data_IF_638192733934
#
_entry.id   IF_638192733934
#
_cell.length_a   1.000
_cell.length_b   1.000
_cell.length_c   1.000
_cell.angle_alpha   90.00
_cell.angle_beta   90.00
_cell.angle_gamma   90.00
#
_symmetry.space_group_name_H-M   'P 1'
#
loop_
_entity.id
_entity.type
_entity.pdbx_description
1 polymer ?
#
# COMPACT_ATOMS: atom_id res chain seq x y z
N UNK A 1 4.22 10.94 8.27
CA UNK A 1 3.39 9.99 8.64
C UNK A 1 4.19 9.23 10.19
N UNK A 2 3.72 8.40 11.04
CA UNK A 2 4.11 8.15 11.90
C UNK A 2 4.82 6.40 11.93
N UNK A 3 6.42 6.05 11.66
CA UNK A 3 6.34 5.35 11.29
C UNK A 3 6.18 4.03 12.07
N UNK A 4 5.77 4.28 13.33
CA UNK A 4 4.88 3.25 14.23
C UNK A 4 3.78 2.56 13.74
N UNK A 5 3.04 3.48 12.76
CA UNK A 5 1.71 2.92 12.50
C UNK A 5 1.50 1.75 11.43
N UNK A 6 2.53 1.65 11.00
CA UNK A 6 3.08 0.75 9.84
C UNK A 6 3.44 -0.83 10.21
N UNK A 7 2.81 -1.85 10.49
CA UNK A 7 2.83 -2.81 10.70
C UNK A 7 3.03 -3.90 9.57
N UNK A 8 4.07 -4.71 9.64
CA UNK A 8 4.47 -5.63 8.50
C UNK A 8 3.18 -6.70 8.25
N UNK A 9 2.39 -7.17 9.35
CA UNK A 9 1.02 -8.20 9.07
C UNK A 9 0.06 -7.43 8.06
N UNK A 10 -0.12 -6.09 8.80
CA UNK A 10 -0.96 -5.13 7.88
C UNK A 10 -0.66 -4.80 6.67
N UNK A 11 0.73 -4.56 6.10
CA UNK A 11 1.41 -4.50 4.80
C UNK A 11 1.12 -5.69 4.19
N UNK A 12 1.63 -6.93 4.54
CA UNK A 12 1.16 -8.41 4.25
C UNK A 12 -0.37 -8.56 3.92
N UNK A 13 -1.21 -8.22 4.96
CA UNK A 13 -2.18 -8.61 4.43
C UNK A 13 -3.15 -7.53 3.49
N UNK A 14 -2.42 -6.41 3.29
CA UNK A 14 -2.89 -5.14 1.51
C UNK A 14 -1.92 -5.90 0.45
N UNK A 15 -0.98 -6.34 0.66
CA UNK A 15 -0.62 -6.49 -0.80
C UNK A 15 -1.18 -7.08 -1.54
N UNK A 16 -1.06 -7.03 -2.93
CA UNK A 16 -1.86 -7.78 -4.42
C UNK A 16 -3.47 -7.31 -4.33
N UNK A 17 -3.85 -6.71 -3.36
CA UNK A 17 -5.33 -6.42 -3.32
C UNK A 17 -5.88 -5.24 -4.20
N UNK A 18 -6.63 -5.41 -4.69
CA UNK A 18 -7.41 -4.27 -5.15
C UNK A 18 -9.00 -3.71 -4.80
N UNK A 19 -9.21 -2.76 -3.64
CA UNK A 19 -10.39 -3.17 -2.58
C UNK A 19 -11.65 -2.11 -3.83
N UNK A 20 -11.08 -1.07 -4.73
CA UNK A 20 -12.06 -0.25 -5.36
C UNK A 20 -12.28 -0.91 -6.54
N UNK A 21 -11.56 -2.16 -6.91
CA UNK A 21 -12.19 -3.00 -7.89
C UNK A 21 -12.11 -4.39 -7.86
N UNK A 22 -12.48 -4.84 -6.92
CA UNK A 22 -12.71 -6.07 -6.16
C UNK A 22 -13.47 -6.27 -5.03
N UNK A 23 -14.79 -6.42 -5.20
CA UNK A 23 -15.52 -6.92 -4.31
C UNK A 23 -15.06 -7.71 -2.97
N UNK A 24 -14.80 -9.13 -3.69
CA UNK A 24 -14.21 -9.69 -2.19
C UNK A 24 -12.48 -8.77 -1.43
N UNK A 25 -12.13 -8.10 -1.97
CA UNK A 25 -10.69 -6.93 -1.44
C UNK A 25 -11.51 -6.33 -0.28
N UNK A 26 -12.32 -5.59 -1.08
CA UNK A 26 -13.21 -4.94 -0.25
C UNK A 26 -14.15 -5.17 1.08
N UNK A 27 -14.49 -6.44 0.65
CA UNK A 27 -15.14 -7.16 1.77
C UNK A 27 -13.95 -7.36 2.98
N UNK A 28 -13.14 -8.15 2.28
CA UNK A 28 -12.23 -8.26 3.54
C UNK A 28 -11.49 -7.74 3.93
N UNK A 29 -11.12 -6.67 3.50
CA UNK A 29 -10.19 -5.42 3.82
C UNK A 29 -11.07 -4.30 5.08
N UNK A 30 -12.90 -4.70 4.70
CA UNK A 30 -13.59 -3.46 5.29
C UNK A 30 -13.60 -4.38 6.60
N UNK A 31 -13.97 -6.02 7.07
CA UNK A 31 -14.12 -6.80 7.76
C UNK A 31 -12.54 -7.19 8.88
N UNK A 32 -11.53 -6.64 8.53
CA UNK A 32 -10.26 -6.51 8.78
C UNK A 32 -9.73 -4.89 9.12
N UNK A 33 -10.76 -4.18 8.96
CA UNK A 33 -11.23 -3.02 9.92
C UNK A 33 -11.91 -3.07 11.04
N UNK A 34 -13.19 -3.76 10.75
CA UNK A 34 -14.32 -4.05 12.02
C UNK A 34 -13.49 -4.70 13.01
N UNK A 35 -13.01 -5.67 12.76
CA UNK A 35 -11.99 -6.84 13.83
C UNK A 35 -10.62 -5.92 14.43
N UNK A 36 -10.69 -4.73 14.05
CA UNK A 36 -9.24 -4.13 14.58
C UNK A 36 -7.81 -4.66 13.98
N UNK A 37 -8.07 -5.58 12.76
CA UNK A 37 -6.70 -6.57 12.61
C UNK A 37 -5.99 -5.71 11.96
N UNK A 38 -6.38 -4.38 10.79
CA UNK A 38 -5.40 -3.64 10.39
C UNK A 38 -4.98 -2.14 11.14
N UNK A 39 -3.95 -2.03 11.03
CA UNK A 39 -3.37 -0.70 11.63
C UNK A 39 -3.61 -0.65 13.12
N UNK A 40 -3.06 -1.50 14.12
CA UNK A 40 -3.28 -1.83 15.01
C UNK A 40 -2.65 -0.71 16.09
N UNK A 41 -1.41 -0.34 15.66
CA UNK A 41 -1.14 1.17 16.03
C UNK A 41 -1.92 2.43 16.21
N UNK A 42 -3.12 2.33 14.80
CA UNK A 42 -3.19 3.74 14.72
C UNK A 42 -4.61 3.66 15.61
N UNK A 43 -4.82 3.98 17.01
CA UNK A 43 -6.04 4.35 18.23
C UNK A 43 -6.78 5.08 17.59
N UNK A 44 -6.46 6.19 16.78
CA UNK A 44 -7.11 7.67 16.69
C UNK A 44 -8.17 7.71 15.80
N UNK A 45 -9.31 7.82 16.54
CA UNK A 45 -10.46 7.22 15.13
C UNK A 45 -11.18 7.98 13.92
N UNK A 46 -10.78 8.87 14.49
CA UNK A 46 -10.77 10.10 13.14
C UNK A 46 -9.66 9.49 11.70
N UNK A 47 -8.50 9.29 12.19
CA UNK A 47 -7.67 9.24 11.41
C UNK A 47 -7.77 7.81 10.89
N UNK A 48 -8.15 6.53 11.75
CA UNK A 48 -8.68 5.39 11.57
C UNK A 48 -9.85 5.48 9.99
N UNK A 49 -10.92 5.80 10.61
CA UNK A 49 -11.72 6.49 9.52
C UNK A 49 -11.45 6.79 8.16
N UNK A 50 -10.19 8.10 8.33
CA UNK A 50 -9.74 8.21 7.11
C UNK A 50 -9.11 7.33 6.33
N UNK A 51 -7.81 6.53 6.81
CA UNK A 51 -7.21 5.57 6.27
C UNK A 51 -7.85 4.31 5.82
N UNK A 52 -9.38 4.06 6.70
CA UNK A 52 -9.89 3.42 6.23
C UNK A 52 -10.69 3.69 4.47
N UNK A 53 -11.19 4.80 5.04
CA UNK A 53 -11.73 5.49 3.47
C UNK A 53 -10.81 5.36 2.31
N UNK A 54 -9.92 5.70 2.99
CA UNK A 54 -8.39 6.09 1.63
C UNK A 54 -8.38 4.59 0.78
N UNK A 55 -7.61 3.88 1.87
CA UNK A 55 -7.96 2.17 1.13
C UNK A 55 -8.46 1.93 0.76
N UNK A 56 -10.01 2.13 1.24
CA UNK A 56 -10.97 1.21 0.10
C UNK A 56 -11.04 1.65 -1.09
N UNK A 57 -10.65 2.97 -1.44
CA UNK A 57 -10.85 3.82 -2.64
C UNK A 57 -9.62 3.45 -3.71
N UNK A 58 -8.56 2.16 -3.18
CA UNK A 58 -7.37 2.21 -4.15
C UNK A 58 -8.31 1.58 -5.27
N UNK A 59 -8.11 1.30 -6.66
CA UNK A 59 -8.65 0.99 -7.57
C UNK A 59 -7.43 0.18 -8.55
N UNK A 60 -6.04 0.40 -7.98
CA UNK A 60 -4.98 -0.65 -8.19
C UNK A 60 -4.38 -1.41 -7.29
N UNK A 61 -3.98 -2.52 -7.51
CA UNK A 61 -3.05 -3.91 -6.93
C UNK A 61 -2.51 -2.90 -6.29
N UNK A 62 -2.73 -2.71 -4.66
CA UNK A 62 -1.56 -2.40 -3.75
C UNK A 62 0.06 -3.11 -3.89
N UNK A 63 0.66 -2.85 -4.76
CA UNK A 63 2.05 -3.30 -4.78
C UNK A 63 2.53 -3.77 -3.45
N UNK A 64 3.34 -5.44 -3.95
CA UNK A 64 3.90 -5.71 -2.99
C UNK A 64 5.70 -5.25 -2.81
N UNK A 65 5.95 -5.39 -1.49
CA UNK A 65 7.48 -4.90 -1.68
C UNK A 65 8.19 -5.75 -2.75
N UNK A 66 7.89 -6.89 -3.00
CA UNK A 66 8.54 -7.28 -4.03
C UNK A 66 8.51 -7.29 -5.38
N UNK A 67 7.00 -6.57 -5.79
CA UNK A 67 6.58 -5.98 -6.69
C UNK A 67 7.30 -4.79 -7.18
N UNK A 68 7.08 -3.59 -6.11
CA UNK A 68 7.95 -2.72 -6.34
C UNK A 68 9.02 -3.05 -6.52
N UNK A 69 10.16 -3.76 -5.94
CA UNK A 69 11.75 -4.12 -5.77
C UNK A 69 11.79 -4.40 -7.21
N UNK A 70 11.16 -5.59 -7.72
CA UNK A 70 11.14 -5.77 -8.77
C UNK A 70 11.32 -4.38 -9.86
N UNK A 71 10.00 -3.54 -10.00
CA UNK A 71 9.74 -2.81 -10.73
C UNK A 71 10.52 -1.59 -10.65
N UNK A 72 10.93 -1.28 -9.55
CA UNK A 72 12.30 -0.10 -9.73
C UNK A 72 13.86 -0.35 -9.89
N UNK A 73 14.14 -2.24 -10.19
CA UNK A 73 15.07 -2.67 -11.21
C UNK A 73 15.25 -1.97 -12.58
N UNK A 74 13.89 -1.89 -13.30
CA UNK A 74 13.64 -1.25 -14.21
C UNK A 74 14.02 0.27 -14.25
N UNK A 75 13.70 1.32 -13.34
CA UNK A 75 13.71 2.22 -13.27
C UNK A 75 15.15 2.52 -13.18
N UNK A 76 15.75 1.81 -12.24
CA UNK A 76 16.94 2.40 -12.00
C UNK A 76 18.15 1.81 -13.58
N UNK A 77 17.90 0.98 -14.57
CA UNK A 77 18.44 1.16 -15.40
C UNK A 77 18.12 2.33 -16.54
N UNK A 78 16.94 2.87 -16.55
CA UNK A 78 16.48 4.16 -17.30
C UNK A 78 17.24 5.43 -16.46
N UNK A 79 17.37 5.22 -15.34
CA UNK A 79 17.76 6.48 -14.48
C UNK A 79 19.55 6.64 -14.45
N UNK A 80 19.88 5.01 -15.06
CA UNK A 80 21.40 5.48 -15.27
C UNK A 80 21.59 5.60 -16.61
N UNK A 81 21.00 5.81 -17.46
CA UNK A 81 21.19 6.12 -19.41
C UNK A 81 21.11 7.56 -18.96
N UNK A 82 20.03 8.58 -18.55
CA UNK A 82 20.16 9.48 -18.37
C UNK A 82 20.47 10.70 -17.92
N UNK A 83 21.43 9.68 -16.47
CA UNK A 83 22.25 10.75 -16.33
C UNK A 83 23.75 10.63 -16.93
N UNK A 84 23.82 9.19 -17.16
CA UNK A 84 25.41 8.98 -18.57
C UNK A 84 25.21 9.49 -19.89
N UNK A 85 23.81 10.32 -20.57
CA UNK A 85 23.96 10.37 -21.61
C UNK A 85 23.24 12.40 -21.72
N UNK A 86 22.62 12.41 -20.40
CA UNK A 86 21.69 13.67 -20.52
C UNK A 86 22.46 14.70 -19.90
N UNK A 87 22.47 14.35 -18.54
CA UNK A 87 22.92 15.17 -17.57
C UNK A 87 24.35 15.22 -17.18
N UNK A 88 25.12 15.29 -18.38
CA UNK A 88 26.55 14.84 -18.16
C UNK A 88 27.31 16.67 -17.45
#
# INVERSE_FOLDING_TARGET
>A
EDPACLDVDTVRYLEARAPSASEYDLDLITRAFDTGQLFKALTSPERRLETRRRLLAVGILIPSFRTLHENLKYLSTAARIVRDLILR
#
